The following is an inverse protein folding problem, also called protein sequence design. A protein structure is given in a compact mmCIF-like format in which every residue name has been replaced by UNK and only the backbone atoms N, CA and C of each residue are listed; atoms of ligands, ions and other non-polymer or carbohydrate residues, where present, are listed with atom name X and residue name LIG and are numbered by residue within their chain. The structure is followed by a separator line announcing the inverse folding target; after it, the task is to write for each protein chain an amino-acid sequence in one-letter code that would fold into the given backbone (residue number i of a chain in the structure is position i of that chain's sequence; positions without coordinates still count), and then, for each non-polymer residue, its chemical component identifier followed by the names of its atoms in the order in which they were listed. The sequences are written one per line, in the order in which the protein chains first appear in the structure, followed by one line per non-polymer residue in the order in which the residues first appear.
data_IF_265033716143
#
_entry.id   IF_265033716143
#
_cell.length_a   1.000
_cell.length_b   1.000
_cell.length_c   1.000
_cell.angle_alpha   90.00
_cell.angle_beta   90.00
_cell.angle_gamma   90.00
#
_symmetry.space_group_name_H-M   'P 1'
#
loop_
_entity.id
_entity.type
_entity.pdbx_description
1 polymer ?
#
# COMPACT_ATOMS: atom_id res chain seq x y z
N UNK A 1 13.01 -19.51 4.11
CA UNK A 1 14.35 -19.63 3.21
C UNK A 1 14.28 -21.41 2.93
N UNK A 2 13.92 -21.86 4.28
CA UNK A 2 14.03 -23.83 4.18
C UNK A 2 12.93 -24.15 3.22
N UNK A 3 12.03 -23.36 3.07
CA UNK A 3 10.91 -23.95 1.92
C UNK A 3 11.26 -23.61 0.33
N UNK A 4 12.00 -22.94 -0.15
CA UNK A 4 12.25 -22.68 -1.12
C UNK A 4 13.44 -24.07 -1.59
N UNK A 5 14.38 -23.73 -0.23
CA UNK A 5 15.78 -24.75 -0.35
C UNK A 5 15.08 -26.21 -0.58
N UNK A 6 14.02 -26.45 -0.10
CA UNK A 6 13.27 -28.49 0.11
C UNK A 6 12.71 -28.31 -1.11
N UNK A 7 11.73 -27.28 -1.86
CA UNK A 7 11.78 -27.08 -3.05
C UNK A 7 12.35 -27.27 -3.78
N UNK A 8 13.81 -26.68 -4.00
CA UNK A 8 15.23 -26.63 -5.01
C UNK A 8 15.38 -28.11 -4.95
N UNK A 9 15.48 -28.27 -3.69
CA UNK A 9 15.79 -30.11 -3.61
C UNK A 9 14.88 -31.00 -4.01
N UNK A 10 13.92 -31.26 -3.88
CA UNK A 10 12.82 -32.24 -4.56
C UNK A 10 13.17 -31.69 -6.30
N UNK A 11 13.20 -30.41 -6.97
CA UNK A 11 13.37 -30.29 -8.09
C UNK A 11 14.48 -31.15 -8.74
N UNK A 12 15.33 -30.48 -8.12
CA UNK A 12 16.76 -31.46 -8.55
C UNK A 12 16.90 -32.55 -8.56
N UNK A 13 16.06 -32.85 -7.83
CA UNK A 13 16.15 -34.64 -7.54
C UNK A 13 15.30 -35.77 -8.66
N UNK A 14 14.14 -34.64 -9.03
CA UNK A 14 13.05 -35.13 -9.90
C UNK A 14 13.02 -34.25 -11.06
N UNK A 15 13.54 -33.44 -11.53
CA UNK A 15 13.09 -32.58 -12.58
C UNK A 15 11.83 -32.96 -13.63
N UNK A 16 11.52 -34.08 -14.02
CA UNK A 16 10.31 -34.34 -14.44
C UNK A 16 8.94 -33.99 -13.75
N UNK A 17 9.05 -33.53 -12.76
CA UNK A 17 8.15 -33.93 -11.51
C UNK A 17 7.84 -31.94 -11.17
N UNK A 18 8.71 -30.71 -12.17
CA UNK A 18 9.28 -29.26 -11.41
C UNK A 18 7.61 -28.62 -10.92
N UNK A 19 6.83 -29.17 -12.26
CA UNK A 19 5.57 -28.12 -12.58
C UNK A 19 4.61 -28.50 -11.35
N UNK A 20 4.44 -29.32 -11.34
CA UNK A 20 3.77 -30.02 -9.85
C UNK A 20 4.20 -29.90 -8.90
N UNK A 21 5.67 -29.85 -8.52
CA UNK A 21 5.97 -29.11 -7.09
C UNK A 21 5.88 -27.63 -6.74
N UNK A 22 6.12 -26.91 -8.02
CA UNK A 22 5.68 -25.51 -8.24
C UNK A 22 4.51 -25.16 -7.71
N UNK A 23 3.72 -25.82 -8.30
CA UNK A 23 2.08 -26.08 -8.47
C UNK A 23 1.98 -26.00 -6.48
N UNK A 24 1.80 -27.16 -5.97
CA UNK A 24 1.65 -27.89 -4.81
C UNK A 24 2.30 -26.08 -3.65
N UNK A 25 3.70 -26.19 -4.36
CA UNK A 25 4.64 -24.87 -3.39
C UNK A 25 3.32 -23.68 -3.04
N UNK A 26 3.66 -23.15 -4.60
CA UNK A 26 2.53 -22.09 -4.60
C UNK A 26 1.09 -21.95 -4.37
N UNK A 27 0.10 -23.07 -3.88
CA UNK A 27 -0.30 -23.33 -3.51
C UNK A 27 -0.80 -23.75 -2.47
N UNK A 28 0.45 -23.68 -1.60
CA UNK A 28 0.33 -24.06 -0.07
C UNK A 28 0.95 -22.50 1.00
N UNK A 29 1.63 -21.89 0.06
CA UNK A 29 2.19 -20.27 1.01
C UNK A 29 1.23 -19.43 0.23
N UNK A 30 0.89 -18.25 0.77
CA UNK A 30 0.89 -17.14 0.30
C UNK A 30 2.31 -16.26 0.35
N UNK A 31 2.72 -15.36 -0.48
CA UNK A 31 3.88 -14.71 -0.40
C UNK A 31 3.82 -13.13 -0.56
N UNK A 32 4.73 -12.73 0.19
CA UNK A 32 6.01 -13.10 0.53
C UNK A 32 5.86 -13.85 1.62
N UNK A 33 6.83 -14.94 1.84
CA UNK A 33 6.93 -15.63 3.29
C UNK A 33 7.92 -15.05 4.03
N UNK A 34 7.37 -15.03 5.41
CA UNK A 34 8.08 -13.63 6.01
C UNK A 34 8.54 -14.56 7.47
N UNK A 35 9.66 -14.06 7.75
CA UNK A 35 10.62 -14.86 8.96
C UNK A 35 11.01 -13.58 10.19
N UNK A 36 11.55 -13.96 11.26
CA UNK A 36 12.08 -12.21 12.10
C UNK A 36 12.23 -10.94 10.62
N UNK A 37 13.30 -11.13 10.11
CA UNK A 37 13.73 -10.00 9.39
C UNK A 37 13.89 -9.86 8.49
N UNK A 38 13.27 -11.67 7.46
CA UNK A 38 13.60 -11.56 6.42
C UNK A 38 12.34 -12.06 5.46
N UNK A 39 11.51 -11.12 4.24
CA UNK A 39 11.03 -11.41 3.46
C UNK A 39 11.39 -12.23 2.01
N UNK A 40 10.75 -13.49 1.94
CA UNK A 40 11.16 -14.13 0.31
C UNK A 40 10.07 -14.09 -0.19
N UNK A 41 10.07 -13.08 -1.44
CA UNK A 41 9.15 -13.14 -2.76
C UNK A 41 9.34 -14.12 -3.59
N UNK A 42 8.21 -14.40 -4.63
CA UNK A 42 8.21 -15.73 -5.25
C UNK A 42 7.61 -15.28 -6.06
N UNK A 43 7.63 -15.70 -7.74
CA UNK A 43 7.14 -15.55 -8.55
C UNK A 43 6.86 -17.11 -9.80
N UNK A 44 5.74 -17.30 -10.20
CA UNK A 44 5.78 -18.54 -11.04
C UNK A 44 4.81 -18.55 -11.99
N UNK A 45 5.16 -18.75 -13.22
CA UNK A 45 4.14 -18.78 -14.29
C UNK A 45 4.00 -20.04 -15.13
N UNK A 46 3.04 -20.59 -15.84
CA UNK A 46 3.11 -21.56 -16.43
C UNK A 46 3.79 -21.32 -17.86
N UNK A 47 3.94 -19.74 -18.20
CA UNK A 47 4.58 -19.72 -19.32
C UNK A 47 5.48 -19.14 -19.33
N UNK A 48 7.00 -18.96 -20.39
CA UNK A 48 7.78 -18.20 -20.09
C UNK A 48 8.43 -17.01 -19.78
N UNK A 49 8.89 -17.07 -18.75
CA UNK A 49 9.35 -15.66 -18.44
C UNK A 49 10.62 -15.33 -18.18
N UNK A 50 11.03 -14.34 -19.19
CA UNK A 50 12.60 -14.18 -18.76
C UNK A 50 13.09 -13.66 -17.47
N UNK A 51 12.88 -12.64 -16.65
CA UNK A 51 12.85 -11.62 -15.82
C UNK A 51 12.15 -11.12 -15.08
N UNK A 52 11.90 -11.32 -13.55
CA UNK A 52 11.33 -10.55 -12.70
C UNK A 52 11.92 -9.54 -11.47
N UNK A 53 11.70 -8.60 -11.70
CA UNK A 53 12.07 -7.60 -10.28
C UNK A 53 11.08 -7.16 -9.52
N UNK A 54 11.41 -6.80 -8.39
CA UNK A 54 10.41 -6.44 -7.26
C UNK A 54 10.97 -5.31 -7.25
N UNK A 55 9.73 -3.99 -7.59
CA UNK A 55 9.41 -2.94 -7.76
C UNK A 55 8.99 -2.14 -6.25
N UNK A 56 9.88 -1.98 -5.52
CA UNK A 56 9.76 -0.62 -4.05
C UNK A 56 10.24 0.64 -3.94
N UNK A 57 9.60 1.05 -2.62
CA UNK A 57 10.39 1.73 -2.27
C UNK A 57 10.37 2.18 -0.95
N UNK A 58 11.54 1.25 -0.57
CA UNK A 58 12.27 0.91 0.43
C UNK A 58 13.07 2.10 0.70
N UNK A 59 13.03 2.77 2.27
CA UNK A 59 14.51 3.59 1.95
C UNK A 59 15.83 3.36 2.19
N UNK A 60 16.28 3.29 1.61
CA UNK A 60 17.90 2.89 1.25
C UNK A 60 17.87 1.91 0.93
N UNK A 61 17.37 1.48 -0.23
CA UNK A 61 17.62 0.21 -1.19
C UNK A 61 17.42 0.79 -2.51
N UNK A 62 17.52 0.03 -3.85
CA UNK A 62 17.43 0.23 -4.82
C UNK A 62 15.87 0.21 -5.40
N UNK A 63 15.26 1.10 -5.99
CA UNK A 63 13.50 1.38 -6.11
C UNK A 63 13.36 -0.18 -6.75
N UNK A 64 13.91 -0.91 -7.91
CA UNK A 64 13.83 -1.86 -7.85
C UNK A 64 14.91 -3.50 -8.12
N UNK A 65 14.47 -4.31 -7.93
CA UNK A 65 15.49 -5.66 -7.36
C UNK A 65 15.40 -6.87 -8.00
N UNK A 66 16.28 -7.23 -8.47
CA UNK A 66 16.33 -8.44 -9.96
C UNK A 66 15.79 -9.96 -8.81
N UNK A 67 15.00 -10.86 -8.96
CA UNK A 67 14.96 -12.25 -8.57
C UNK A 67 15.91 -12.77 -9.22
N UNK A 68 16.23 -13.91 -8.68
CA UNK A 68 16.84 -15.11 -8.84
C UNK A 68 15.82 -16.32 -9.30
N UNK A 69 16.26 -16.99 -11.04
CA UNK A 69 15.42 -17.95 -11.23
C UNK A 69 15.79 -19.08 -10.56
N UNK A 70 15.03 -20.22 -10.38
CA UNK A 70 15.28 -20.77 -9.79
C UNK A 70 15.91 -21.86 -11.18
N UNK A 71 17.24 -22.37 -10.82
CA UNK A 71 17.33 -23.63 -12.10
C UNK A 71 16.67 -24.40 -12.29
N UNK A 72 16.59 -24.62 -13.60
CA UNK A 72 15.56 -25.45 -14.61
C UNK A 72 14.08 -25.42 -14.48
N UNK A 73 13.72 -23.97 -14.00
CA UNK A 73 12.32 -23.78 -14.08
C UNK A 73 11.63 -22.58 -14.49
N UNK A 74 10.50 -22.56 -14.71
CA UNK A 74 10.22 -20.65 -14.96
C UNK A 74 9.31 -20.44 -13.36
N UNK A 75 10.21 -20.98 -12.39
CA UNK A 75 10.41 -20.17 -10.82
C UNK A 75 11.38 -19.07 -10.38
N UNK A 76 10.69 -17.88 -9.95
CA UNK A 76 11.43 -17.08 -9.51
C UNK A 76 11.49 -16.62 -7.90
N UNK A 77 12.50 -16.67 -7.45
CA UNK A 77 12.49 -15.49 -5.78
C UNK A 77 13.58 -14.34 -5.69
N UNK A 78 13.42 -13.62 -4.55
CA UNK A 78 14.25 -12.94 -4.34
C UNK A 78 13.26 -12.77 -2.50
N UNK A 79 15.21 -12.63 -1.82
CA UNK A 79 14.54 -12.32 -0.45
C UNK A 79 15.39 -11.30 0.31
N UNK A 80 14.85 -10.21 0.89
CA UNK A 80 15.03 -9.04 1.20
C UNK A 80 15.26 -8.76 2.69
N UNK A 81 15.96 -8.23 3.24
CA UNK A 81 16.26 -7.89 4.50
C UNK A 81 15.46 -6.81 5.26
N UNK A 82 14.29 -6.74 5.88
CA UNK A 82 13.26 -5.80 6.28
C UNK A 82 13.35 -5.74 8.03
N UNK A 83 13.31 -4.48 8.49
CA UNK A 83 12.48 -4.33 9.90
C UNK A 83 11.35 -4.82 10.24
N UNK A 84 11.60 -5.89 11.11
CA UNK A 84 10.54 -6.41 12.24
C UNK A 84 9.36 -6.14 12.09
N UNK A 85 8.98 -4.57 12.29
CA UNK A 85 8.23 -4.32 12.33
C UNK A 85 7.51 -3.25 10.38
N UNK A 86 8.34 -3.24 9.62
CA UNK A 86 7.65 -2.91 8.42
C UNK A 86 6.64 -3.86 7.78
N UNK A 87 6.21 -2.70 7.15
CA UNK A 87 4.76 -2.99 5.95
C UNK A 87 5.73 -2.16 4.82
N UNK A 88 5.29 -2.30 3.59
CA UNK A 88 6.11 -2.97 2.42
C UNK A 88 5.32 -2.86 1.51
N UNK A 89 4.92 -1.69 0.69
CA UNK A 89 4.15 -1.75 -0.83
C UNK A 89 5.00 -2.36 -2.07
N UNK A 90 4.49 -3.12 -2.19
CA UNK A 90 5.80 -3.42 -4.06
C UNK A 90 4.92 -3.74 -5.07
N UNK A 91 5.50 -3.93 -6.42
CA UNK A 91 4.82 -4.84 -7.69
C UNK A 91 5.60 -5.16 -8.20
N UNK A 92 5.26 -6.61 -9.00
CA UNK A 92 5.98 -7.64 -9.79
C UNK A 92 6.40 -6.54 -11.12
N UNK A 93 7.49 -6.67 -11.51
CA UNK A 93 7.94 -6.17 -12.92
C UNK A 93 8.01 -7.58 -13.91
N UNK A 94 7.09 -8.12 -14.70
CA UNK A 94 7.35 -9.26 -15.06
C UNK A 94 7.84 -9.09 -16.17
N UNK A 95 9.11 -9.80 -17.01
CA UNK A 95 9.56 -9.67 -18.77
C UNK A 95 9.31 -10.49 -19.16
N UNK A 96 8.32 -10.59 -20.31
CA UNK A 96 8.10 -11.70 -21.26
C UNK A 96 8.38 -11.25 -22.42
N UNK A 97 8.81 -12.09 -23.31
CA UNK A 97 9.52 -11.77 -24.83
C UNK A 97 10.32 -10.03 -24.61
N UNK A 98 10.10 -9.53 -25.64
CA UNK A 98 10.16 -7.89 -25.42
C UNK A 98 9.42 -6.66 -24.40
N UNK A 99 8.53 -7.11 -23.83
CA UNK A 99 6.84 -6.89 -22.74
C UNK A 99 7.42 -6.93 -21.52
N UNK A 100 7.31 -6.02 -21.04
CA UNK A 100 7.24 -5.49 -19.45
C UNK A 100 5.79 -5.26 -18.89
N UNK A 101 5.66 -6.47 -17.68
CA UNK A 101 4.28 -6.12 -17.25
C UNK A 101 4.39 -5.62 -15.84
N UNK A 102 3.52 -4.30 -15.64
CA UNK A 102 3.56 -4.15 -14.11
C UNK A 102 2.45 -5.29 -13.23
N UNK A 103 2.27 -5.70 -12.57
CA UNK A 103 1.25 -6.58 -11.97
C UNK A 103 1.55 -6.70 -10.55
N UNK A 104 0.80 -6.85 -9.44
CA UNK A 104 0.62 -6.93 -8.18
C UNK A 104 1.21 -8.55 -8.13
N UNK A 105 1.11 -8.96 -6.85
CA UNK A 105 1.75 -10.05 -6.67
C UNK A 105 0.48 -11.01 -6.48
N UNK A 106 0.51 -12.37 -7.87
CA UNK A 106 -1.15 -12.47 -7.86
C UNK A 106 -1.66 -13.74 -6.48
N UNK A 107 -0.51 -13.69 -5.68
CA UNK A 107 -0.73 -14.82 -4.61
C UNK A 107 -0.23 -13.93 -3.28
N UNK A 108 -0.02 -12.77 -3.13
CA UNK A 108 -0.36 -12.11 -2.24
C UNK A 108 -1.77 -11.47 -2.08
N UNK A 109 -2.76 -12.00 -0.96
CA UNK A 109 -4.20 -11.24 -0.81
C UNK A 109 -4.03 -9.89 -0.09
N UNK A 110 -2.69 -9.40 0.30
CA UNK A 110 -2.66 -8.31 0.60
C UNK A 110 -2.16 -6.93 -0.10
N UNK A 111 -3.63 -6.08 -0.09
CA UNK A 111 -3.07 -4.92 -0.41
C UNK A 111 -3.39 -3.46 -0.19
N UNK A 112 -2.48 -2.51 -0.98
CA UNK A 112 -3.12 -1.42 -0.46
C UNK A 112 -3.82 -0.44 -2.01
N UNK A 113 -4.27 0.26 -1.78
CA UNK A 113 -5.24 1.04 -2.63
C UNK A 113 -4.79 2.76 -2.68
N UNK A 114 -4.41 2.65 -4.27
CA UNK A 114 -3.41 4.57 -4.45
C UNK A 114 -4.74 4.62 -5.45
N UNK A 115 -4.53 6.08 -5.88
CA UNK A 115 -4.99 6.55 -7.13
C UNK A 115 -4.82 6.12 -8.06
N UNK A 116 -3.59 5.34 -8.70
CA UNK A 116 -2.92 4.61 -9.53
C UNK A 116 -3.51 3.18 -9.96
N UNK A 117 -4.23 2.67 -8.42
CA UNK A 117 -4.72 1.34 -8.52
C UNK A 117 -4.52 0.82 -7.12
N UNK A 118 -3.72 -0.31 -7.30
CA UNK A 118 -3.20 -1.09 -5.96
C UNK A 118 -2.31 -1.68 -6.14
N UNK A 119 -1.30 -1.63 -5.45
CA UNK A 119 -0.03 -2.28 -4.54
C UNK A 119 -0.43 -3.46 -4.14
N UNK A 120 0.87 -4.66 -3.99
CA UNK A 120 0.96 -6.09 -2.95
C UNK A 120 1.69 -5.40 -1.70
N UNK A 121 1.08 -6.05 -0.78
CA UNK A 121 1.82 -5.20 0.74
C UNK A 121 2.05 -6.41 1.17
N UNK A 122 3.62 -6.31 2.02
CA UNK A 122 4.57 -7.40 2.66
C UNK A 122 4.53 -6.23 4.04
N UNK A 123 3.53 -7.46 4.92
CA UNK A 123 3.85 -7.23 6.65
C UNK A 123 4.91 -7.96 6.93
N UNK A 124 5.69 -7.49 7.59
CA UNK A 124 6.48 -8.30 8.24
C UNK A 124 6.01 -8.83 9.65
N UNK A 125 6.35 -9.79 10.67
CA UNK A 125 5.41 -10.61 11.51
C UNK A 125 5.69 -9.58 12.71
N UNK A 126 6.49 -8.60 13.27
CA UNK A 126 5.92 -7.56 13.83
C UNK A 126 5.48 -6.02 13.50
N UNK A 127 4.64 -6.41 12.26
CA UNK A 127 3.51 -5.29 12.14
C UNK A 127 2.69 -5.39 12.85
N UNK A 128 1.84 -4.69 13.11
CA UNK A 128 0.24 -5.05 13.38
C UNK A 128 0.15 -3.35 13.09
N UNK A 129 -1.61 -3.61 12.61
CA UNK A 129 -1.82 -2.31 11.87
C UNK A 129 -2.65 -1.52 13.30
N UNK A 130 -2.31 -0.10 13.09
CA UNK A 130 -2.19 0.65 14.38
C UNK A 130 -3.94 0.70 14.46
N UNK A 131 -4.52 0.45 16.09
CA UNK A 131 -6.01 0.37 16.29
C UNK A 131 -6.70 1.57 15.97
N UNK A 132 -6.39 2.39 16.08
CA UNK A 132 -7.01 4.12 15.27
C UNK A 132 -7.41 3.49 13.63
N UNK A 133 -6.70 3.39 13.01
CA UNK A 133 -7.26 2.82 11.96
C UNK A 133 -8.30 2.03 11.86
N UNK A 134 -8.53 1.32 12.45
CA UNK A 134 -9.96 0.56 12.23
C UNK A 134 -10.75 0.90 12.59
N UNK A 135 -12.42 0.74 12.51
CA UNK A 135 -13.89 1.26 13.08
C UNK A 135 -14.18 0.95 14.65
N UNK A 136 -13.84 2.06 15.35
CA UNK A 136 -14.74 1.41 16.63
C UNK A 136 -15.70 2.19 17.17
N UNK A 137 -16.71 0.78 17.43
CA UNK A 137 -18.17 1.42 17.33
C UNK A 137 -18.37 2.30 18.80
N UNK A 138 -17.48 2.85 19.50
CA UNK A 138 -17.56 3.76 20.57
C UNK A 138 -17.46 4.86 20.02
N UNK A 139 -16.93 5.17 18.82
CA UNK A 139 -17.06 6.49 18.38
C UNK A 139 -18.42 6.94 17.85
N UNK A 140 -19.00 7.99 17.46
CA UNK A 140 -19.99 8.48 17.73
C UNK A 140 -19.99 8.97 15.95
N UNK A 141 -18.86 9.25 15.65
CA UNK A 141 -18.67 9.73 14.86
C UNK A 141 -18.70 11.42 14.75
N UNK A 142 -17.54 11.73 13.45
CA UNK A 142 -17.70 13.40 13.38
C UNK A 142 -18.47 13.38 11.97
N UNK A 143 -18.74 14.22 11.31
CA UNK A 143 -19.16 14.39 10.09
C UNK A 143 -19.32 15.34 8.87
N UNK A 144 -19.37 15.60 7.63
CA UNK A 144 -18.73 15.71 6.67
C UNK A 144 -19.65 17.20 6.23
N UNK A 145 -19.42 18.22 6.03
CA UNK A 145 -19.90 19.02 5.58
C UNK A 145 -19.46 20.19 4.05
N UNK A 146 -20.43 20.25 2.84
CA UNK A 146 -19.73 20.77 1.64
C UNK A 146 -20.31 22.19 1.68
N UNK A 147 -18.50 22.33 1.53
CA UNK A 147 -19.47 23.86 0.54
C UNK A 147 -18.62 24.49 -0.10
N UNK A 148 -18.78 25.64 -1.23
CA UNK A 148 -18.24 25.73 -2.05
C UNK A 148 -17.59 27.35 -1.72
N UNK A 149 -16.25 26.99 -2.17
CA UNK A 149 -15.51 28.71 -2.24
C UNK A 149 -15.77 29.29 -4.03
N UNK A 150 -16.56 30.08 -3.99
CA UNK A 150 -16.47 31.38 -4.93
C UNK A 150 -15.12 31.29 -5.70
N UNK A 151 -15.28 31.89 -7.05
CA UNK A 151 -13.93 32.09 -7.72
C UNK A 151 -13.23 33.44 -6.60
N UNK A 152 -11.75 33.45 -6.40
CA UNK A 152 -10.71 33.94 -6.21
C UNK A 152 -9.36 33.94 -6.37
N UNK A 153 -8.92 33.33 -5.58
CA UNK A 153 -7.03 32.76 -5.70
C UNK A 153 -7.37 32.23 -6.91
N UNK A 154 -8.75 31.05 -6.99
CA UNK A 154 -8.36 30.23 -8.82
C UNK A 154 -9.65 30.75 -9.49
N UNK A 155 -9.50 30.84 -10.62
CA UNK A 155 -10.10 31.12 -11.44
C UNK A 155 -12.03 30.29 -11.82
N UNK A 156 -12.19 29.22 -10.66
CA UNK A 156 -12.63 28.53 -10.93
C UNK A 156 -13.70 28.12 -9.33
N UNK A 157 -14.76 27.68 -9.40
CA UNK A 157 -15.48 27.31 -7.87
C UNK A 157 -14.88 25.81 -7.36
N UNK A 158 -14.54 25.95 -6.17
CA UNK A 158 -13.79 24.67 -5.56
C UNK A 158 -14.67 24.27 -4.36
N UNK A 159 -15.56 22.92 -4.66
CA UNK A 159 -15.99 22.83 -3.30
C UNK A 159 -14.74 21.76 -2.24
N UNK A 160 -15.10 22.49 -1.62
CA UNK A 160 -14.27 22.23 -0.19
C UNK A 160 -15.73 21.19 0.77
N UNK A 161 -14.67 19.91 1.10
CA UNK A 161 -15.43 19.35 2.52
C UNK A 161 -14.58 19.20 4.00
N UNK A 162 -15.60 19.92 4.97
CA UNK A 162 -15.12 19.95 6.12
C UNK A 162 -15.52 18.38 6.95
N UNK A 163 -14.35 18.14 7.68
CA UNK A 163 -14.68 17.02 8.83
C UNK A 163 -14.61 18.48 9.93
N UNK A 164 -16.09 17.87 10.92
CA UNK A 164 -16.28 18.81 11.92
C UNK A 164 -16.10 17.02 13.05
N UNK A 165 -15.47 17.85 13.80
CA UNK A 165 -15.42 16.23 15.14
C UNK A 165 -17.09 16.39 15.97
N UNK A 166 -17.23 15.10 16.32
CA UNK A 166 -18.39 14.92 17.17
C UNK A 166 -18.57 16.10 18.21
N UNK A 167 -17.49 16.60 18.71
CA UNK A 167 -17.83 17.95 19.60
C UNK A 167 -17.94 19.17 19.65
N UNK A 168 -17.91 19.38 18.01
CA UNK A 168 -17.77 20.72 17.51
C UNK A 168 -19.16 21.20 17.77
N UNK A 169 -19.08 22.57 18.35
CA UNK A 169 -19.60 23.93 18.81
C UNK A 169 -19.75 24.90 18.11
N UNK A 170 -20.92 25.63 17.29
CA UNK A 170 -20.94 27.00 16.58
C UNK A 170 -19.77 27.42 17.30
N UNK A 171 -20.14 27.98 18.33
CA UNK A 171 -19.35 28.79 19.34
C UNK A 171 -18.39 28.66 20.24
N UNK A 172 -17.49 27.91 19.49
CA UNK A 172 -16.30 27.58 20.13
C UNK A 172 -15.00 27.80 18.84
N UNK A 173 -14.09 28.18 18.95
CA UNK A 173 -12.84 27.91 18.11
C UNK A 173 -12.28 26.49 18.33
N UNK A 174 -11.21 26.06 16.92
CA UNK A 174 -10.69 24.58 16.47
C UNK A 174 -9.55 25.00 15.85
N UNK A 175 -8.55 24.22 15.94
CA UNK A 175 -7.72 24.60 14.97
C UNK A 175 -8.00 23.69 13.58
N UNK A 176 -7.63 24.27 12.78
CA UNK A 176 -7.89 24.22 11.43
C UNK A 176 -6.19 23.40 10.45
N UNK A 177 -6.67 22.06 10.03
CA UNK A 177 -6.12 21.45 9.38
C UNK A 177 -6.47 21.42 7.41
N UNK A 178 -5.88 21.78 7.17
CA UNK A 178 -6.00 21.53 5.33
C UNK A 178 -5.36 20.53 4.91
N UNK A 179 -6.26 19.59 4.43
CA UNK A 179 -5.37 18.56 4.05
C UNK A 179 -5.72 18.60 2.09
N UNK A 180 -4.55 18.56 1.95
CA UNK A 180 -4.39 18.22 0.38
C UNK A 180 -4.32 17.02 -0.30
N UNK A 181 -5.16 16.81 -1.79
CA UNK A 181 -5.55 15.42 -1.96
C UNK A 181 -6.68 15.01 -1.28
N UNK A 182 -7.60 15.37 -0.54
CA UNK A 182 -8.47 15.62 0.38
C UNK A 182 -9.77 14.27 -0.23
N UNK A 183 -9.85 14.08 -1.05
CA UNK A 183 -10.83 13.12 -1.55
C UNK A 183 -10.25 11.41 -2.12
N UNK A 184 -8.52 12.12 -2.23
CA UNK A 184 -7.82 10.69 -2.39
C UNK A 184 -7.43 9.80 -0.84
N UNK A 185 -7.17 11.11 -0.07
CA UNK A 185 -7.41 10.74 1.92
C UNK A 185 -8.34 9.78 2.12
N UNK A 186 -9.32 10.92 2.42
CA UNK A 186 -10.69 10.11 2.31
C UNK A 186 -10.85 8.41 1.67
N UNK A 187 -10.60 8.44 0.36
CA UNK A 187 -10.92 7.25 0.05
C UNK A 187 -9.54 6.12 0.24
N UNK A 188 -8.53 6.16 0.43
CA UNK A 188 -7.40 5.91 0.48
C UNK A 188 -6.69 4.83 1.76
N UNK A 189 -6.92 6.16 2.79
CA UNK A 189 -6.15 6.31 3.82
C UNK A 189 -6.79 5.97 5.20
N UNK A 190 -8.29 5.88 5.18
CA UNK A 190 -9.37 6.12 6.16
C UNK A 190 -9.09 7.39 7.39
N UNK A 191 -9.04 8.38 7.04
CA UNK A 191 -8.53 9.60 7.44
C UNK A 191 -9.90 10.20 8.57
N UNK A 192 -10.94 9.56 8.06
CA UNK A 192 -11.95 10.03 9.00
C UNK A 192 -12.38 9.16 9.86
N UNK A 193 -11.86 7.85 10.24
CA UNK A 193 -12.05 6.88 11.22
C UNK A 193 -10.74 6.86 11.94
N UNK A 194 -9.36 7.58 11.59
CA UNK A 194 -8.52 7.80 12.28
C UNK A 194 -8.46 9.30 13.01
N UNK A 195 -8.83 10.09 12.61
CA UNK A 195 -9.78 11.50 13.26
C UNK A 195 -10.80 11.12 14.44
N UNK A 196 -11.69 10.42 14.00
CA UNK A 196 -12.67 10.07 15.10
C UNK A 196 -11.82 8.83 16.66
N UNK A 197 -11.31 8.11 15.61
CA UNK A 197 -10.87 7.35 17.03
C UNK A 197 -9.25 8.00 18.04
N UNK A 198 -8.85 8.85 17.39
CA UNK A 198 -7.88 9.81 18.10
C UNK A 198 -8.05 10.83 18.51
N UNK A 199 -9.43 11.60 18.49
CA UNK A 199 -10.09 12.65 19.40
C UNK A 199 -11.11 11.68 20.34
N UNK A 200 -11.80 10.73 20.02
CA UNK A 200 -12.32 9.81 21.00
C UNK A 200 -11.26 9.53 21.86
N UNK A 201 -10.27 8.93 21.87
CA UNK A 201 -9.24 8.72 22.63
C UNK A 201 -8.22 9.75 23.73
N UNK A 202 -8.63 10.89 23.23
CA UNK A 202 -8.00 11.80 23.37
C UNK A 202 -6.68 12.13 23.31
N UNK A 203 -6.18 11.55 22.19
CA UNK A 203 -4.75 11.51 21.48
C UNK A 203 -4.36 12.69 20.66
N UNK A 204 -5.45 13.45 20.16
CA UNK A 204 -5.40 14.31 19.61
C UNK A 204 -6.62 15.59 20.08
N UNK A 205 -6.86 16.37 19.90
CA UNK A 205 -7.84 17.63 20.44
C UNK A 205 -8.39 17.57 19.12
N UNK A 206 -9.63 18.14 19.70
CA UNK A 206 -11.00 18.06 18.33
C UNK A 206 -10.06 19.44 17.20
N UNK A 207 -10.33 19.05 16.51
CA UNK A 207 -9.82 19.84 15.21
C UNK A 207 -10.89 19.53 13.74
N UNK A 208 -10.90 20.63 13.07
CA UNK A 208 -11.96 20.79 11.84
C UNK A 208 -10.47 20.23 10.79
N UNK A 209 -11.21 19.70 9.94
CA UNK A 209 -10.33 19.46 8.57
C UNK A 209 -11.21 19.98 7.55
N UNK A 210 -10.18 20.89 6.03
CA UNK A 210 -10.98 20.83 5.25
C UNK A 210 -9.95 20.30 4.10
N UNK A 211 -10.92 19.63 3.33
CA UNK A 211 -10.21 18.37 2.52
C UNK A 211 -10.29 19.50 1.41
N UNK A 212 -9.64 19.69 0.55
CA UNK A 212 -9.04 20.47 -0.60
C UNK A 212 -8.28 19.80 -1.53
N UNK A 213 -9.05 19.41 -2.87
CA UNK A 213 -8.57 19.03 -3.98
C UNK A 213 -7.92 20.01 -5.21
N UNK A 214 -6.73 19.84 -5.52
CA UNK A 214 -6.13 20.27 -6.86
C UNK A 214 -6.98 19.82 -8.35
N UNK A 215 -7.23 20.79 -9.10
CA UNK A 215 -7.78 20.01 -10.47
C UNK A 215 -6.68 20.34 -11.09
N UNK A 216 -5.66 21.20 -10.71
CA UNK A 216 -4.06 21.32 -11.94
C UNK A 216 -3.29 20.66 -10.75
N UNK A 217 -3.17 19.68 -10.31
CA UNK A 217 -2.06 19.82 -9.26
C UNK A 217 -0.85 19.64 -9.31
N UNK A 218 -0.23 19.25 -10.45
CA UNK A 218 1.22 19.55 -10.68
C UNK A 218 1.66 20.88 -10.67
N UNK A 219 0.72 21.96 -10.73
CA UNK A 219 0.62 23.45 -11.19
C UNK A 219 0.23 23.93 -9.55
N UNK A 220 -0.85 23.75 -9.04
CA UNK A 220 -1.42 24.54 -8.33
C UNK A 220 -0.19 24.18 -6.44
N UNK A 221 0.35 22.74 -6.46
CA UNK A 221 1.13 22.27 -5.38
C UNK A 221 2.19 22.40 -5.91
N UNK A 222 2.63 22.88 -6.75
CA UNK A 222 4.09 23.23 -7.32
C UNK A 222 4.50 24.64 -6.60
N UNK A 223 4.63 24.50 -5.29
CA UNK A 223 5.06 25.87 -5.15
C UNK A 223 4.02 27.57 -5.64
N UNK A 224 2.98 26.78 -6.20
CA UNK A 224 2.29 28.26 -6.96
C UNK A 224 1.99 29.28 -5.86
N UNK A 225 2.06 30.62 -5.85
CA UNK A 225 1.76 31.53 -4.75
C UNK A 225 0.38 32.04 -5.49
N UNK A 226 -0.23 31.44 -6.36
CA UNK A 226 -1.48 32.38 -6.62
C UNK A 226 -2.29 30.95 -6.71
#
# INVERSE_FOLDING_TARGET
MKELIDLAKKILRNPSDSDAYLTSFAQKYTFPIVNEQRATFFYWDNENVNDVQLMHWISGLESSQSFRRLPKTNAFWLTVDLPKAARVEYKLCVTKGDNRYWMRDPRNPERAFDPFGSNSVCCMPGYANPEWTNPDPRTQGGRLESFTVGPGSYDDEREIQMYLPREYKPDKSYPLLICHDGRDYQKFSNIITVLDNLIYRHEVMPIIVAFTNGVQRNIEYGANPM
#
